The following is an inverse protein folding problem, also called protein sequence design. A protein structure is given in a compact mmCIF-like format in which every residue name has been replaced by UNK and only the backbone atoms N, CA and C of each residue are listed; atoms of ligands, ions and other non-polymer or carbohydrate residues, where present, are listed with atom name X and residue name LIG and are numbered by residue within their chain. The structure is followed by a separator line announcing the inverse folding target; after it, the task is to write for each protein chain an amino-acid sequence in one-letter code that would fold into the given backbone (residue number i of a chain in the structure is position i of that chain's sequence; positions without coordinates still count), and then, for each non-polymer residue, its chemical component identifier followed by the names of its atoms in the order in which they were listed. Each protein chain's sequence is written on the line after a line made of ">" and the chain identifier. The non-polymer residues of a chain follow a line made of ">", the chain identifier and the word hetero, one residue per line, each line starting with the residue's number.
data_IF_777897110501
#
_entry.id   IF_777897110501
#
_cell.length_a   1.000
_cell.length_b   1.000
_cell.length_c   1.000
_cell.angle_alpha   90.00
_cell.angle_beta   90.00
_cell.angle_gamma   90.00
#
_symmetry.space_group_name_H-M   'P 1'
#
loop_
_entity.id
_entity.type
_entity.pdbx_description
1 polymer ?
#
# COMPACT_ATOMS: atom_id res chain seq x y z
N UNK A 1 -17.07 -5.38 22.25
CA UNK A 1 -16.43 -4.47 21.29
C UNK A 1 -16.23 -5.07 19.61
N UNK A 2 -15.11 -6.09 19.88
CA UNK A 2 -15.10 -7.29 18.54
C UNK A 2 -16.41 -7.77 18.03
N UNK A 3 -17.37 -8.15 18.76
CA UNK A 3 -18.65 -8.34 17.96
C UNK A 3 -19.21 -7.27 17.19
N UNK A 4 -18.89 -6.42 17.39
CA UNK A 4 -19.38 -5.03 16.79
C UNK A 4 -18.79 -4.60 15.56
N UNK A 5 -17.50 -5.29 15.61
CA UNK A 5 -16.61 -4.86 14.24
C UNK A 5 -16.89 -6.21 13.61
N UNK A 6 -17.09 -7.39 13.89
CA UNK A 6 -17.62 -8.49 13.49
C UNK A 6 -18.93 -8.40 12.42
N UNK A 7 -20.08 -7.89 13.23
CA UNK A 7 -21.16 -7.55 12.73
C UNK A 7 -21.46 -6.70 11.73
N UNK A 8 -20.34 -5.24 11.80
CA UNK A 8 -20.45 -4.30 10.68
C UNK A 8 -19.58 -4.96 9.69
N UNK A 9 -18.47 -5.54 9.93
CA UNK A 9 -18.04 -6.08 8.49
C UNK A 9 -18.49 -7.46 7.54
N UNK A 10 -19.64 -8.54 8.31
CA UNK A 10 -19.82 -9.66 8.09
C UNK A 10 -21.30 -9.19 7.13
N UNK A 11 -21.41 -10.21 6.54
CA UNK A 11 -23.30 -10.56 6.05
C UNK A 11 -23.77 -8.97 4.96
N UNK A 12 -22.78 -8.34 4.63
CA UNK A 12 -23.18 -7.00 4.06
C UNK A 12 -23.49 -7.35 2.81
N UNK A 13 -24.47 -6.33 2.46
CA UNK A 13 -25.23 -6.14 0.63
C UNK A 13 -25.23 -5.24 0.46
N UNK A 14 -24.72 -4.78 -0.80
CA UNK A 14 -24.63 -3.65 -2.09
C UNK A 14 -25.41 -3.32 -3.35
N UNK A 15 -26.04 -2.55 -3.35
CA UNK A 15 -26.81 -2.13 -4.69
C UNK A 15 -26.68 -0.94 -5.06
N UNK A 16 -26.72 -0.71 -6.82
CA UNK A 16 -26.74 0.93 -7.13
C UNK A 16 -27.62 0.98 -7.30
N UNK A 17 -28.35 2.61 -7.69
CA UNK A 17 -29.22 3.32 -8.09
C UNK A 17 -29.08 4.59 -8.65
N UNK A 18 -29.49 4.08 -10.27
CA UNK A 18 -29.52 5.07 -11.10
C UNK A 18 -30.16 5.33 -11.93
N UNK A 19 -30.93 6.89 -11.68
CA UNK A 19 -32.11 7.64 -12.00
C UNK A 19 -33.58 7.08 -11.20
N UNK A 20 -33.47 6.44 -10.50
CA UNK A 20 -34.73 5.85 -9.29
C UNK A 20 -34.49 4.64 -9.85
N UNK A 21 -33.63 4.08 -10.56
CA UNK A 21 -33.45 2.30 -11.05
C UNK A 21 -32.79 1.65 -10.01
N UNK A 22 -33.07 0.75 -9.27
CA UNK A 22 -32.24 -0.47 -8.61
C UNK A 22 -31.52 -1.12 -9.15
N UNK A 23 -30.40 -1.55 -8.92
CA UNK A 23 -30.08 -2.89 -9.53
C UNK A 23 -30.46 -4.23 -8.35
N UNK A 24 -30.16 -5.53 -8.91
CA UNK A 24 -30.10 -6.33 -7.81
C UNK A 24 -28.68 -5.91 -6.76
N UNK A 25 -29.33 -6.62 -5.68
CA UNK A 25 -28.25 -6.79 -4.05
C UNK A 25 -27.52 -7.98 -4.75
N UNK A 26 -26.13 -7.34 -4.49
CA UNK A 26 -24.98 -8.14 -4.12
C UNK A 26 -23.50 -8.32 -3.14
N UNK A 27 -23.48 -9.42 -2.49
CA UNK A 27 -22.67 -9.27 -1.39
C UNK A 27 -21.19 -8.64 -1.22
N UNK A 28 -21.01 -8.12 0.10
CA UNK A 28 -19.80 -7.66 -0.17
C UNK A 28 -18.59 -8.14 0.81
N UNK A 29 -18.14 -8.77 0.19
CA UNK A 29 -16.86 -9.75 1.46
C UNK A 29 -15.48 -8.89 1.86
N UNK A 30 -15.23 -8.07 1.29
CA UNK A 30 -14.44 -7.44 1.29
C UNK A 30 -14.41 -5.34 1.49
N UNK A 31 -13.76 -4.80 2.18
CA UNK A 31 -13.55 -3.41 2.05
C UNK A 31 -14.55 -2.73 3.19
N UNK A 32 -14.84 -1.78 3.18
CA UNK A 32 -15.62 -1.23 3.97
C UNK A 32 -16.61 -0.10 3.26
N UNK A 33 -17.81 0.81 3.76
CA UNK A 33 -18.48 1.26 3.03
C UNK A 33 -17.77 2.74 2.43
N UNK A 34 -17.73 3.02 1.56
CA UNK A 34 -17.32 4.55 1.14
C UNK A 34 -18.20 5.49 1.68
N UNK A 35 -17.27 6.48 2.67
CA UNK A 35 -18.10 7.68 3.51
C UNK A 35 -18.23 7.42 4.56
N UNK A 36 -18.55 5.95 5.35
CA UNK A 36 -18.01 5.40 6.57
C UNK A 36 -17.15 6.39 7.79
N UNK A 37 -17.02 6.41 8.64
CA UNK A 37 -16.74 7.53 9.55
C UNK A 37 -15.57 6.52 10.61
N UNK A 38 -15.79 4.86 10.26
CA UNK A 38 -15.33 4.09 10.59
C UNK A 38 -14.29 3.34 9.52
N UNK A 39 -14.42 3.55 8.19
CA UNK A 39 -13.28 2.98 7.10
C UNK A 39 -12.00 3.82 6.91
N UNK A 40 -11.94 4.93 7.54
CA UNK A 40 -10.33 5.18 7.65
C UNK A 40 -9.74 5.00 8.47
N UNK A 41 -10.65 4.88 9.96
CA UNK A 41 -9.73 4.35 11.27
C UNK A 41 -9.51 2.84 10.91
N UNK A 42 -10.50 1.69 10.44
CA UNK A 42 -10.31 0.14 9.98
C UNK A 42 -9.19 0.01 9.46
N UNK A 43 -9.12 0.90 8.19
CA UNK A 43 -8.15 0.88 6.72
C UNK A 43 -6.56 1.02 7.94
N UNK A 44 -6.58 1.84 8.65
CA UNK A 44 -5.18 2.55 9.12
C UNK A 44 -4.91 1.20 10.40
N UNK A 45 -5.82 0.80 10.86
CA UNK A 45 -5.47 -0.56 11.84
C UNK A 45 -5.34 -1.77 11.34
N UNK A 46 -5.73 -1.63 9.73
CA UNK A 46 -5.68 -2.60 8.99
C UNK A 46 -3.81 -2.91 8.32
N UNK A 47 -3.85 -1.77 8.00
CA UNK A 47 -1.77 -1.47 7.23
C UNK A 47 -1.11 -1.07 8.98
N UNK A 48 -1.36 -1.20 9.86
CA UNK A 48 -0.31 -0.72 11.07
C UNK A 48 0.75 -1.43 11.10
N UNK A 49 1.28 -3.11 10.66
CA UNK A 49 2.19 -3.51 10.85
C UNK A 49 2.76 -3.66 9.46
N UNK A 50 2.64 -2.87 8.05
CA UNK A 50 3.59 -2.59 7.14
C UNK A 50 4.72 -1.71 7.59
N UNK A 51 4.97 -1.25 8.63
CA UNK A 51 6.57 -0.52 9.45
C UNK A 51 6.97 -1.91 9.39
N UNK A 52 6.74 -2.92 10.07
CA UNK A 52 7.46 -3.63 10.55
C UNK A 52 8.43 -4.51 9.71
N UNK A 53 7.94 -4.77 8.78
CA UNK A 53 8.53 -5.49 7.48
C UNK A 53 9.64 -4.55 6.91
N UNK A 54 9.93 -3.98 7.26
CA UNK A 54 11.14 -2.55 6.71
C UNK A 54 12.18 -2.86 7.12
N UNK A 55 13.43 -3.50 6.43
CA UNK A 55 14.79 -3.42 7.10
C UNK A 55 15.53 -2.17 7.77
N UNK A 56 15.86 -2.56 8.91
CA UNK A 56 16.65 -1.51 9.16
C UNK A 56 17.67 -0.43 7.98
N UNK A 57 17.41 0.75 8.79
CA UNK A 57 18.25 1.95 8.47
C UNK A 57 17.47 2.52 6.40
N UNK A 58 16.20 1.28 6.24
CA UNK A 58 15.10 1.96 5.34
C UNK A 58 14.00 2.41 6.66
N UNK A 59 13.26 3.92 5.94
CA UNK A 59 11.89 4.56 6.59
C UNK A 59 10.90 4.47 6.10
N UNK A 60 9.99 4.46 6.83
CA UNK A 60 8.40 4.30 5.86
C UNK A 60 7.82 5.74 6.28
N UNK A 61 7.29 6.14 4.97
CA UNK A 61 5.65 7.24 5.96
C UNK A 61 4.75 6.28 5.43
N UNK A 62 3.15 6.71 5.94
CA UNK A 62 2.31 6.22 5.74
C UNK A 62 1.29 7.20 6.03
N UNK A 63 0.48 7.35 4.99
CA UNK A 63 -0.63 8.23 4.72
C UNK A 63 -1.63 8.18 4.09
N UNK A 64 -2.95 7.77 4.98
CA UNK A 64 -4.23 6.91 4.32
C UNK A 64 -3.35 5.78 3.66
N UNK A 65 -4.15 5.43 1.86
CA UNK A 65 -3.67 5.10 0.87
C UNK A 65 -1.96 5.48 0.19
N UNK A 66 -1.47 6.26 0.66
CA UNK A 66 0.04 6.68 0.07
C UNK A 66 1.09 6.28 0.87
N UNK A 67 2.37 5.58 0.54
CA UNK A 67 3.19 4.85 1.29
C UNK A 67 4.44 5.41 0.65
N UNK A 68 5.15 6.05 1.25
CA UNK A 68 6.97 6.21 0.73
C UNK A 68 7.76 5.78 1.77
N UNK A 69 8.71 5.09 0.64
CA UNK A 69 9.77 4.28 1.53
C UNK A 69 11.14 5.16 1.47
N UNK A 70 11.62 5.33 2.15
CA UNK A 70 13.41 5.99 1.30
C UNK A 70 14.79 5.21 2.45
N UNK A 71 15.64 5.41 2.08
CA UNK A 71 17.07 4.62 2.16
C UNK A 71 18.15 5.99 1.93
N UNK A 72 18.84 6.26 2.83
CA UNK A 72 20.04 6.91 2.12
C UNK A 72 21.12 5.74 1.75
N UNK A 73 21.37 6.22 0.39
CA UNK A 73 22.31 5.41 -0.75
C UNK A 73 23.41 6.34 -0.87
N UNK A 74 24.50 5.36 -0.30
CA UNK A 74 25.85 5.58 -0.29
C UNK A 74 26.96 5.10 -1.20
N UNK A 75 26.45 3.42 -1.77
CA UNK A 75 27.15 2.36 -2.47
C UNK A 75 25.80 1.73 -3.09
N UNK A 76 26.31 0.42 -3.78
CA UNK A 76 24.96 -0.52 -4.64
C UNK A 76 24.89 -1.20 -3.45
N UNK A 77 25.05 -1.86 -2.47
CA UNK A 77 24.68 -2.25 -1.42
C UNK A 77 23.69 -1.38 -0.88
N UNK A 78 23.82 -0.57 -0.50
CA UNK A 78 22.31 0.51 -0.04
C UNK A 78 20.92 0.15 -0.81
N UNK A 79 21.48 0.56 -2.37
CA UNK A 79 20.55 0.26 -3.21
C UNK A 79 19.94 -1.11 -2.68
N UNK A 80 20.86 -1.92 -3.29
CA UNK A 80 19.90 -3.36 -2.75
C UNK A 80 18.99 -3.54 -1.52
N UNK A 81 19.28 -3.05 -0.59
CA UNK A 81 18.73 -3.02 1.27
C UNK A 81 17.55 -2.58 0.21
N UNK A 82 17.51 -1.18 -0.41
CA UNK A 82 16.01 -0.53 -0.81
C UNK A 82 15.10 -1.40 -1.56
N UNK A 83 15.92 -1.74 -2.37
CA UNK A 83 15.25 -2.94 -3.20
C UNK A 83 14.59 -4.25 -2.52
N UNK A 84 15.42 -4.80 -1.99
CA UNK A 84 15.14 -5.83 -0.57
C UNK A 84 13.65 -5.00 0.09
N UNK A 85 13.68 -3.97 0.34
CA UNK A 85 12.58 -3.11 1.39
C UNK A 85 10.80 -3.06 0.53
N UNK A 86 11.15 -2.85 -1.37
CA UNK A 86 10.56 -3.18 -2.44
C UNK A 86 9.95 -4.51 -2.62
N UNK A 87 10.78 -5.66 -2.59
CA UNK A 87 10.25 -6.64 -2.49
C UNK A 87 9.48 -7.06 -0.94
N UNK A 88 10.07 -6.90 0.08
CA UNK A 88 8.78 -7.16 1.29
C UNK A 88 7.54 -6.27 0.98
N UNK A 89 7.87 -5.19 0.80
CA UNK A 89 5.68 -4.34 0.44
C UNK A 89 5.31 -5.29 -0.69
N UNK A 90 5.85 -5.88 -2.00
CA UNK A 90 5.26 -6.71 -2.72
C UNK A 90 4.96 -7.56 -2.13
N UNK A 91 5.58 -8.59 -1.49
CA UNK A 91 5.24 -9.60 -0.94
C UNK A 91 4.06 -9.21 0.02
N UNK A 92 4.14 -8.44 1.36
CA UNK A 92 3.06 -8.01 2.02
C UNK A 92 1.92 -7.42 1.36
N UNK A 93 2.09 -6.65 0.46
CA UNK A 93 0.56 -6.53 -0.59
C UNK A 93 0.12 -7.50 -0.81
N UNK A 94 0.63 -8.30 -0.96
CA UNK A 94 -0.39 -9.52 -1.97
C UNK A 94 -0.72 -10.65 -0.62
N UNK A 95 -0.29 -10.52 -0.12
CA UNK A 95 -0.67 -11.61 1.76
C UNK A 95 -2.09 -10.61 1.82
N UNK A 96 -2.21 -9.55 1.64
CA UNK A 96 -2.76 -8.91 2.34
C UNK A 96 -4.16 -8.12 1.56
N UNK A 97 -3.88 -8.74 0.23
CA UNK A 97 -4.87 -8.56 -0.92
C UNK A 97 -4.99 -6.60 -0.75
N UNK A 98 -3.91 -6.29 -0.79
CA UNK A 98 -3.81 -4.85 -0.67
C UNK A 98 -2.52 -4.26 -2.00
N UNK A 99 -2.98 -5.02 -2.95
CA UNK A 99 -1.85 -4.35 -4.00
C UNK A 99 -1.68 -3.24 -4.68
N UNK A 100 -0.42 -2.60 -4.72
CA UNK A 100 -0.29 -0.93 -5.03
C UNK A 100 -0.26 -0.83 -6.30
N UNK A 101 -0.68 0.21 -6.61
CA UNK A 101 -1.13 0.48 -7.98
C UNK A 101 0.70 0.87 -8.91
N UNK A 102 1.30 -0.14 -9.36
CA UNK A 102 2.77 -0.28 -9.74
C UNK A 102 2.89 0.72 -10.70
N UNK A 103 1.93 1.43 -11.35
CA UNK A 103 2.27 2.35 -13.04
C UNK A 103 2.04 3.75 -11.95
N UNK A 104 1.32 4.33 -10.99
CA UNK A 104 1.30 5.13 -10.23
C UNK A 104 2.90 5.49 -9.22
N UNK A 105 3.34 4.50 -8.93
CA UNK A 105 4.16 4.85 -8.12
C UNK A 105 5.38 5.21 -8.85
N UNK A 106 6.96 5.79 -8.28
CA UNK A 106 7.77 6.37 -8.75
C UNK A 106 8.93 6.39 -7.88
N UNK A 107 9.94 6.39 -8.30
CA UNK A 107 11.54 6.44 -8.02
C UNK A 107 12.00 7.76 -7.75
N UNK A 108 12.21 8.45 -7.11
CA UNK A 108 13.04 9.68 -6.89
C UNK A 108 14.56 9.77 -6.05
N UNK A 109 15.44 9.98 -6.81
CA UNK A 109 16.48 9.77 -6.45
C UNK A 109 17.20 11.53 -5.97
N UNK A 110 17.34 11.80 -4.80
CA UNK A 110 17.90 13.29 -4.51
C UNK A 110 19.67 13.20 -3.76
N UNK A 111 20.37 13.65 -4.79
CA UNK A 111 21.60 13.81 -4.16
C UNK A 111 22.64 15.06 -5.07
N UNK A 112 23.35 15.62 -4.08
CA UNK A 112 24.70 16.20 -4.64
C UNK A 112 25.75 15.92 -5.40
N UNK A 113 25.69 14.93 -4.94
CA UNK A 113 26.94 14.25 -5.84
C UNK A 113 26.92 13.98 -7.59
N UNK A 114 27.61 14.48 -8.20
CA UNK A 114 27.87 14.46 -10.10
C UNK A 114 27.30 13.40 -10.52
N UNK A 115 28.03 12.24 -9.77
CA UNK A 115 27.40 10.85 -10.30
C UNK A 115 27.02 10.41 -8.78
N UNK A 116 25.41 9.83 -9.17
CA UNK A 116 24.58 9.02 -7.78
C UNK A 116 25.10 7.51 -8.59
N UNK A 117 24.73 7.30 -7.29
CA UNK A 117 24.48 5.55 -7.46
C UNK A 117 23.52 5.29 -8.80
N UNK A 118 23.69 5.23 -9.98
CA UNK A 118 22.73 4.21 -10.85
C UNK A 118 22.03 2.71 -10.48
N UNK A 119 21.00 2.62 -10.31
CA UNK A 119 19.97 1.64 -9.72
C UNK A 119 18.87 1.50 -10.34
N UNK A 120 18.33 0.31 -10.69
CA UNK A 120 17.40 0.27 -11.82
C UNK A 120 16.05 -0.59 -10.22
N UNK A 121 15.17 0.08 -10.20
CA UNK A 121 14.45 -0.65 -8.78
C UNK A 121 13.43 -1.24 -9.66
N UNK A 122 12.26 -2.11 -8.51
CA UNK A 122 11.56 -2.44 -9.12
C UNK A 122 10.14 -3.11 -7.99
N UNK A 123 9.38 -3.13 -8.13
CA UNK A 123 7.79 -3.44 -7.31
C UNK A 123 7.33 -4.20 -8.56
N UNK A 124 6.94 -5.41 -7.45
CA UNK A 124 6.58 -6.90 -8.15
C UNK A 124 7.30 -6.77 -9.39
N UNK A 125 6.27 -7.16 -10.45
CA UNK A 125 7.15 -6.85 -12.28
C UNK A 125 6.89 -5.74 -12.65
N UNK A 126 6.79 -4.73 -12.16
CA UNK A 126 6.76 -3.47 -12.45
C UNK A 126 8.78 -2.75 -12.86
N UNK A 127 8.95 -1.90 -13.41
CA UNK A 127 10.32 -1.32 -13.07
C UNK A 127 10.02 0.13 -13.28
N UNK A 128 11.15 0.47 -12.01
CA UNK A 128 11.04 2.30 -12.17
C UNK A 128 11.53 2.54 -12.74
N UNK A 129 11.31 3.08 -14.14
CA UNK A 129 12.11 4.22 -15.07
C UNK A 129 12.14 4.99 -14.04
N UNK A 130 13.85 5.69 -14.43
CA UNK A 130 14.44 7.24 -13.97
C UNK A 130 13.61 8.48 -14.77
#
# INVERSE_FOLDING_TARGET
>A
MLNWFTNYLTGRTQRVVVDGVASGWSSVASGVPQGSILGPMLFVLFINDLPDIIPEKSETALYADDTKTFRKITCEDDARKLQQTLTNLATWSNTNNMRFNELKCKVLTVSRKKQPVDFTYRLGSTEFSH
#
